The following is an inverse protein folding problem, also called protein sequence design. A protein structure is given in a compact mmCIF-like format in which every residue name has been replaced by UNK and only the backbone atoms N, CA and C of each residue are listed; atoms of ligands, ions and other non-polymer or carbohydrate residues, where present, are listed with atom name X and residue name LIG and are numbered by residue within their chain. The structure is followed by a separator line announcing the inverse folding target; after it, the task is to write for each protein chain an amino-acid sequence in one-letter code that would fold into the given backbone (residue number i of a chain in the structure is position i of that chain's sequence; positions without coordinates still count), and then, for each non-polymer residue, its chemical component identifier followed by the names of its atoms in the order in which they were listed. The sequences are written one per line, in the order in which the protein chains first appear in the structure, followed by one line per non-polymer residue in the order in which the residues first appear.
data_IF_155078043935
#
_entry.id   IF_155078043935
#
_cell.length_a   1.000
_cell.length_b   1.000
_cell.length_c   1.000
_cell.angle_alpha   90.00
_cell.angle_beta   90.00
_cell.angle_gamma   90.00
#
_symmetry.space_group_name_H-M   'P 1'
#
loop_
_entity.id
_entity.type
_entity.pdbx_description
1 polymer ?
#
# COMPACT_ATOMS: atom_id res chain seq x y z
N UNK A 1 11.22 14.94 -7.32
CA UNK A 1 9.84 14.02 -7.19
C UNK A 1 10.57 12.84 -5.94
N UNK A 2 9.55 12.23 -5.32
CA UNK A 2 10.36 11.37 -4.37
C UNK A 2 10.76 9.95 -5.36
N UNK A 3 11.77 9.57 -5.01
CA UNK A 3 12.98 8.64 -5.48
C UNK A 3 11.94 7.05 -5.39
N UNK A 4 11.19 6.78 -3.92
CA UNK A 4 10.56 5.54 -3.57
C UNK A 4 8.89 5.77 -3.71
N UNK A 5 8.12 4.73 -3.76
CA UNK A 5 6.35 4.93 -3.54
C UNK A 5 6.32 3.97 -2.62
N UNK A 6 5.86 4.13 -1.58
CA UNK A 6 4.94 2.92 -1.25
C UNK A 6 3.53 2.66 -1.77
N UNK A 7 3.35 1.60 -1.95
CA UNK A 7 2.32 0.67 -2.47
C UNK A 7 1.66 -0.02 -1.24
N UNK A 8 0.23 -0.02 -1.21
CA UNK A 8 -0.62 -0.85 -0.53
C UNK A 8 -1.51 -1.22 -1.27
N UNK A 9 -2.10 -2.15 -2.02
CA UNK A 9 -2.83 -2.81 -2.86
C UNK A 9 -3.27 -3.76 -2.27
N UNK A 10 -4.44 -4.17 -2.91
CA UNK A 10 -5.82 -5.10 -2.68
C UNK A 10 -5.00 -6.68 -3.56
N UNK A 11 -4.69 -7.86 -2.78
CA UNK A 11 -3.93 -8.97 -3.74
C UNK A 11 -4.79 -9.20 -4.70
N UNK A 12 -4.43 -9.98 -5.63
CA UNK A 12 -5.21 -10.57 -7.08
C UNK A 12 -5.40 -9.75 -7.71
N UNK A 13 -6.32 -10.44 -8.65
CA UNK A 13 -6.89 -9.72 -9.99
C UNK A 13 -8.05 -9.55 -10.05
N UNK A 14 -9.15 -10.71 -9.39
CA UNK A 14 -10.45 -10.21 -9.22
C UNK A 14 -11.22 -9.97 -8.23
N UNK A 15 -11.43 -8.47 -8.71
CA UNK A 15 -11.50 -7.68 -7.86
C UNK A 15 -13.11 -6.50 -8.62
N UNK A 16 -13.77 -7.00 -8.96
CA UNK A 16 -14.73 -6.72 -9.89
C UNK A 16 -15.95 -6.20 -9.10
N UNK A 17 -16.22 -7.44 -8.11
CA UNK A 17 -17.21 -7.39 -6.85
C UNK A 17 -16.70 -6.15 -5.59
N UNK A 18 -15.45 -5.66 -5.52
CA UNK A 18 -15.25 -4.77 -4.73
C UNK A 18 -14.71 -3.68 -4.96
N UNK A 19 -14.47 -3.68 -5.86
CA UNK A 19 -13.98 -2.46 -6.32
C UNK A 19 -14.13 -1.07 -6.04
N UNK A 20 -15.36 -0.77 -6.68
CA UNK A 20 -16.41 0.44 -6.24
C UNK A 20 -16.24 0.81 -4.62
N UNK A 21 -16.07 -0.27 -3.78
CA UNK A 21 -16.66 -0.28 -2.35
C UNK A 21 -15.54 0.02 -1.43
N UNK A 22 -14.15 -0.57 -2.23
CA UNK A 22 -13.11 -0.48 -1.99
C UNK A 22 -12.16 1.33 -2.13
N UNK A 23 -12.28 1.26 -3.46
CA UNK A 23 -12.26 2.61 -3.91
C UNK A 23 -12.42 3.57 -3.00
N UNK A 24 -14.15 3.49 -3.05
CA UNK A 24 -14.85 4.83 -2.00
C UNK A 24 -14.03 4.84 -0.76
N UNK A 25 -13.74 4.01 0.00
CA UNK A 25 -12.76 4.02 1.05
C UNK A 25 -11.75 4.14 1.28
N UNK A 26 -11.00 3.90 0.34
CA UNK A 26 -9.27 4.47 -0.09
C UNK A 26 -9.42 6.02 -0.51
N UNK A 27 -10.27 6.54 -1.02
CA UNK A 27 -10.52 8.01 -1.27
C UNK A 27 -10.74 8.47 0.17
N UNK A 28 -11.36 7.89 1.07
CA UNK A 28 -12.12 8.53 2.04
C UNK A 28 -10.61 8.58 2.86
N UNK A 29 -10.37 7.57 2.97
CA UNK A 29 -9.00 7.81 3.53
C UNK A 29 -7.88 8.57 3.26
N UNK A 30 -7.69 8.52 1.93
CA UNK A 30 -6.62 9.54 1.61
C UNK A 30 -6.67 11.28 1.62
N UNK A 31 -8.37 11.31 1.94
CA UNK A 31 -8.52 12.58 2.27
C UNK A 31 -8.59 12.96 3.57
N UNK A 32 -8.21 11.88 4.36
CA UNK A 32 -7.95 12.46 6.08
C UNK A 32 -6.83 13.44 6.61
N UNK A 33 -7.32 14.76 6.94
CA UNK A 33 -5.81 15.28 7.12
C UNK A 33 -4.36 14.40 8.35
N UNK A 34 -3.74 15.63 8.47
CA UNK A 34 -2.57 14.99 9.36
C UNK A 34 -1.57 13.94 8.49
N UNK A 35 -1.28 13.71 7.40
CA UNK A 35 -0.46 13.35 6.49
C UNK A 35 0.99 14.05 7.25
N UNK A 36 2.10 13.13 7.56
CA UNK A 36 3.07 14.27 7.94
C UNK A 36 4.26 13.63 6.69
N UNK A 37 4.20 13.23 5.96
CA UNK A 37 4.75 13.50 4.67
C UNK A 37 3.63 13.92 3.45
N UNK A 38 3.39 13.38 2.22
CA UNK A 38 2.44 13.14 1.24
C UNK A 38 0.85 12.93 1.75
N UNK A 39 -0.28 13.56 1.11
CA UNK A 39 -1.14 12.48 1.69
C UNK A 39 -1.00 11.29 0.13
N UNK A 40 -1.49 9.92 0.75
CA UNK A 40 -1.47 9.01 -0.72
C UNK A 40 -2.34 9.64 -1.26
N UNK A 41 -2.51 8.51 -2.67
CA UNK A 41 -3.18 8.90 -3.65
C UNK A 41 -3.62 7.38 -4.00
N UNK A 42 -4.88 7.22 -4.30
CA UNK A 42 -5.83 6.24 -4.58
C UNK A 42 -5.15 5.78 -6.42
N UNK A 43 -4.98 4.46 -6.52
CA UNK A 43 -5.16 3.68 -7.51
C UNK A 43 -5.66 2.88 -7.96
N UNK A 44 -6.64 3.08 -8.85
CA UNK A 44 -7.68 1.84 -9.40
C UNK A 44 -7.85 2.02 -10.79
N UNK A 45 -6.19 0.36 -11.38
CA UNK A 45 -6.52 0.72 -12.57
C UNK A 45 -6.05 -0.91 -13.01
N UNK A 46 -6.54 -1.06 -13.66
CA UNK A 46 -6.64 -3.00 -14.43
C UNK A 46 -5.97 -2.75 -15.49
N UNK A 47 -5.05 -3.73 -16.07
CA UNK A 47 -4.23 -3.96 -16.61
C UNK A 47 -4.98 -4.12 -18.36
N UNK A 48 -4.23 -4.66 -19.36
CA UNK A 48 -5.20 -5.26 -20.84
C UNK A 48 -5.34 -6.89 -20.66
N UNK A 49 -6.33 -7.41 -21.04
CA UNK A 49 -5.95 -8.49 -21.52
C UNK A 49 -5.56 -8.95 -22.73
N UNK A 50 -4.82 -8.36 -23.12
CA UNK A 50 -3.81 -8.41 -24.32
C UNK A 50 -2.70 -9.72 -23.78
N UNK A 51 -2.30 -10.71 -24.66
CA UNK A 51 -1.39 -11.37 -24.56
C UNK A 51 -1.64 -12.83 -23.35
N UNK A 52 -2.91 -12.14 -22.75
CA UNK A 52 -2.66 -12.98 -21.62
C UNK A 52 -3.18 -14.63 -22.16
N UNK A 53 -2.93 -15.68 -21.23
CA UNK A 53 -3.12 -16.97 -21.24
C UNK A 53 -4.60 -17.18 -21.00
N UNK A 54 -5.53 -17.91 -21.52
CA UNK A 54 -6.97 -17.98 -21.54
C UNK A 54 -7.31 -18.39 -19.88
N UNK A 55 -8.08 -17.83 -19.67
CA UNK A 55 -8.75 -17.48 -18.02
C UNK A 55 -7.58 -17.04 -16.89
N UNK A 56 -6.42 -16.42 -17.73
CA UNK A 56 -5.85 -15.34 -16.68
C UNK A 56 -6.31 -14.23 -16.40
N UNK A 57 -6.47 -13.37 -15.15
CA UNK A 57 -7.10 -11.69 -15.18
C UNK A 57 -5.77 -11.21 -15.55
N UNK A 58 -6.41 -10.13 -15.60
CA UNK A 58 -5.24 -8.66 -16.09
C UNK A 58 -4.92 -8.37 -14.61
N UNK A 59 -3.26 -7.95 -14.59
CA UNK A 59 -3.65 -7.38 -13.10
C UNK A 59 -4.24 -6.77 -12.93
N UNK A 60 -4.51 -5.77 -11.59
CA UNK A 60 -5.44 -4.92 -10.86
C UNK A 60 -4.69 -4.30 -10.07
N UNK A 61 -4.71 -3.31 -10.01
CA UNK A 61 -3.36 -2.04 -9.01
C UNK A 61 -5.57 -1.31 -8.66
N UNK A 62 -5.14 -1.97 -7.08
CA UNK A 62 -6.33 -0.99 -6.77
C UNK A 62 -6.01 -1.35 -5.08
N UNK A 63 -5.68 0.32 -4.55
CA UNK A 63 -5.00 0.75 -3.04
C UNK A 63 -4.40 1.95 -3.12
N UNK A 64 -3.39 1.98 -2.59
CA UNK A 64 -2.91 3.79 -2.44
C UNK A 64 -1.45 3.38 -2.70
N UNK A 65 -1.11 4.19 -3.07
CA UNK A 65 0.39 4.96 -3.25
C UNK A 65 0.45 6.26 -2.44
N UNK A 66 1.70 5.93 -1.95
CA UNK A 66 2.16 7.13 -0.70
C UNK A 66 3.92 7.25 -1.45
N UNK A 67 4.49 8.39 -1.69
CA UNK A 67 5.26 9.33 -1.64
C UNK A 67 6.62 9.28 -0.42
N UNK A 68 7.23 8.32 -0.61
CA UNK A 68 8.29 8.11 0.36
C UNK A 68 9.41 9.47 0.94
N UNK A 69 9.72 9.92 1.79
CA UNK A 69 10.88 10.85 1.40
C UNK A 69 12.03 10.28 1.40
N UNK A 70 12.93 10.91 0.71
CA UNK A 70 14.30 10.18 0.54
C UNK A 70 15.08 10.28 1.55
N UNK A 71 15.58 8.32 1.44
CA UNK A 71 16.71 8.46 2.37
C UNK A 71 17.85 9.47 2.85
N UNK A 72 17.52 9.49 4.19
CA UNK A 72 18.39 10.46 5.53
C UNK A 72 17.64 12.15 5.08
N UNK A 73 16.61 12.09 4.41
CA UNK A 73 15.68 13.30 4.70
C UNK A 73 14.11 12.98 5.24
N UNK A 74 14.03 12.12 6.17
CA UNK A 74 12.54 11.98 6.67
C UNK A 74 12.41 12.86 7.47
N UNK A 75 11.45 13.22 7.53
CA UNK A 75 10.72 14.15 8.72
C UNK A 75 10.42 12.84 10.36
N UNK A 76 10.37 13.79 10.83
CA UNK A 76 10.26 13.05 12.21
C UNK A 76 8.67 12.60 12.37
N UNK A 77 8.63 11.16 12.62
CA UNK A 77 7.40 10.52 12.56
C UNK A 77 7.09 9.72 11.28
N UNK A 78 7.60 10.34 10.45
CA UNK A 78 7.04 10.14 8.76
C UNK A 78 6.46 8.47 9.16
N UNK A 79 7.09 7.52 9.48
CA UNK A 79 6.50 6.08 9.39
C UNK A 79 5.53 5.83 10.41
N UNK A 80 4.70 6.90 10.97
CA UNK A 80 3.59 6.73 11.10
C UNK A 80 2.52 6.72 9.97
N UNK A 81 2.55 7.22 9.51
CA UNK A 81 1.72 7.18 7.96
C UNK A 81 2.05 6.12 7.22
N UNK A 82 2.81 5.15 7.25
CA UNK A 82 2.90 3.71 6.63
C UNK A 82 2.09 3.09 7.75
N UNK A 83 2.24 3.08 9.11
CA UNK A 83 1.68 2.54 10.37
C UNK A 83 -0.13 2.69 9.97
N UNK A 84 -0.39 3.92 9.82
CA UNK A 84 -1.58 4.38 9.38
C UNK A 84 -2.25 3.54 8.36
N UNK A 85 -1.67 3.45 7.24
CA UNK A 85 -2.20 3.11 6.02
C UNK A 85 -2.19 1.60 6.52
N UNK A 86 -1.46 0.89 6.83
CA UNK A 86 -0.94 -0.61 6.87
C UNK A 86 -1.90 -1.13 7.98
N UNK A 87 -2.64 -0.37 8.98
CA UNK A 87 -3.71 -0.42 9.87
C UNK A 87 -5.18 -0.22 9.16
N UNK A 88 -5.26 0.22 8.37
CA UNK A 88 -6.47 0.94 7.19
C UNK A 88 -6.54 -0.59 6.42
N UNK A 89 -5.70 -1.08 5.94
CA UNK A 89 -5.45 -2.28 5.32
C UNK A 89 -5.61 -2.87 5.90
N UNK A 90 -5.69 -3.95 6.95
CA UNK A 90 -5.64 -4.40 8.11
C UNK A 90 -7.53 -4.63 8.19
N UNK A 91 -8.06 -3.09 8.23
CA UNK A 91 -9.40 -2.67 8.45
C UNK A 91 -10.34 -3.36 7.11
N UNK A 92 -9.88 -3.01 5.89
CA UNK A 92 -10.44 -3.29 4.64
C UNK A 92 -10.24 -4.68 4.53
N UNK A 93 -8.95 -5.83 4.86
CA UNK A 93 -9.12 -7.33 4.84
C UNK A 93 -10.25 -7.91 6.04
N UNK A 94 -10.04 -7.44 7.52
CA UNK A 94 -11.57 -7.68 7.77
C UNK A 94 -13.17 -7.90 7.43
N UNK A 95 -13.04 -6.07 6.50
CA UNK A 95 -14.36 -6.10 5.85
C UNK A 95 -14.44 -6.74 4.40
N UNK A 96 -13.39 -6.54 3.76
CA UNK A 96 -13.67 -7.59 2.39
C UNK A 96 -13.60 -8.98 2.36
N UNK A 97 -12.30 -9.41 3.27
CA UNK A 97 -12.24 -11.01 2.97
C UNK A 97 -11.27 -10.88 2.26
N UNK A 98 -9.65 -9.92 2.00
CA UNK A 98 -9.03 -10.22 1.02
C UNK A 98 -8.26 -9.33 1.85
N UNK A 99 -6.66 -10.01 1.09
CA UNK A 99 -5.09 -9.76 1.55
C UNK A 99 -4.78 -8.52 1.05
N UNK A 100 -3.78 -7.95 1.18
CA UNK A 100 -3.03 -6.45 1.05
C UNK A 100 -2.01 -6.99 1.26
N UNK A 101 -0.83 -5.96 0.25
CA UNK A 101 0.11 -6.13 -0.01
C UNK A 101 0.69 -4.90 0.11
N UNK A 102 1.88 -5.05 0.48
CA UNK A 102 2.46 -3.41 0.88
C UNK A 102 3.72 -3.70 0.51
N UNK A 103 4.54 -3.00 -0.56
CA UNK A 103 5.63 -2.70 -1.73
C UNK A 103 5.94 -1.60 -1.66
N UNK A 104 7.26 -1.62 -1.98
CA UNK A 104 8.24 -0.23 -2.61
C UNK A 104 8.77 -0.23 -4.03
N UNK A 105 8.16 0.82 -4.93
CA UNK A 105 8.44 1.04 -5.89
C UNK A 105 9.47 2.33 -5.97
N UNK A 106 10.56 1.76 -6.92
CA UNK A 106 11.55 2.65 -7.33
C UNK A 106 11.19 3.17 -8.27
N UNK A 107 10.98 4.61 -8.86
CA UNK A 107 10.25 5.42 -9.41
C UNK A 107 11.67 5.91 -10.65
N UNK A 108 12.62 5.55 -10.14
CA UNK A 108 13.50 5.88 -11.03
C UNK A 108 14.58 4.43 -12.17
N UNK A 109 13.91 3.13 -11.29
CA UNK A 109 14.37 1.99 -12.23
C UNK A 109 12.80 1.50 -12.99
N UNK A 110 11.31 1.41 -12.09
CA UNK A 110 10.96 1.13 -12.46
C UNK A 110 10.43 -0.39 -11.84
N UNK A 111 11.36 -0.46 -10.93
CA UNK A 111 10.96 -1.92 -9.87
C UNK A 111 10.09 -1.68 -9.04
N UNK A 112 9.51 -2.75 -9.14
CA UNK A 112 8.48 -2.81 -7.65
C UNK A 112 8.78 -3.95 -7.25
N UNK A 113 8.60 -4.15 -5.84
CA UNK A 113 9.30 -5.30 -4.81
C UNK A 113 7.78 -4.69 -3.57
N UNK A 114 7.26 -6.55 -3.66
CA UNK A 114 6.45 -6.90 -2.24
C UNK A 114 7.00 -6.96 -1.20
N UNK A 115 6.68 -6.63 -0.04
CA UNK A 115 7.73 -6.67 1.67
C UNK A 115 6.96 -7.08 2.69
N UNK A 116 5.72 -6.78 2.29
CA UNK A 116 4.55 -6.98 3.66
C UNK A 116 2.98 -7.75 3.12
N UNK A 117 2.55 -8.59 3.38
CA UNK A 117 1.66 -9.09 3.45
C UNK A 117 0.39 -8.90 4.47
N UNK A 118 -0.64 -8.29 4.51
CA UNK A 118 -1.57 -7.82 5.35
C UNK A 118 -3.05 -9.02 4.99
N UNK A 119 -2.56 -10.05 6.12
CA UNK A 119 -3.62 -11.19 5.45
C UNK A 119 -4.55 -10.96 7.01
N UNK A 120 -4.82 -10.33 7.79
CA UNK A 120 -5.77 -10.09 9.11
C UNK A 120 -6.28 -8.51 9.37
N UNK A 121 -6.94 -8.38 10.49
CA UNK A 121 -7.11 -6.93 10.91
C UNK A 121 -6.03 -6.63 12.16
N UNK A 122 -5.04 -6.87 12.11
CA UNK A 122 -3.86 -6.93 13.10
C UNK A 122 -2.78 -7.08 12.46
N UNK A 123 -2.24 -6.16 11.72
CA UNK A 123 -1.08 -6.23 10.83
C UNK A 123 0.21 -6.38 11.45
N UNK A 124 0.85 -6.99 11.96
CA UNK A 124 2.47 -6.80 12.79
C UNK A 124 3.43 -5.68 12.10
N UNK A 125 2.93 -4.57 12.85
CA UNK A 125 3.61 -3.16 12.24
C UNK A 125 5.06 -3.22 12.84
N UNK A 126 5.62 -4.40 13.86
CA UNK A 126 7.03 -4.33 14.16
C UNK A 126 7.68 -5.17 12.83
N UNK A 127 7.52 -5.98 12.39
CA UNK A 127 7.34 -6.70 11.18
C UNK A 127 7.96 -5.82 10.16
N UNK A 128 6.55 -4.94 9.78
CA UNK A 128 6.72 -4.14 8.52
C UNK A 128 7.69 -2.80 8.63
N UNK A 129 8.03 -2.51 10.06
CA UNK A 129 9.23 -1.35 10.24
C UNK A 129 10.61 -2.09 9.43
N UNK A 130 10.99 -3.64 10.45
CA UNK A 130 11.90 -3.72 9.78
C UNK A 130 12.27 -4.59 8.42
N UNK A 131 11.28 -4.59 7.67
CA UNK A 131 11.49 -4.81 6.11
C UNK A 131 11.34 -3.45 5.42
N UNK A 132 10.74 -2.48 5.79
CA UNK A 132 10.49 -1.03 5.00
C UNK A 132 12.18 -0.57 5.09
N UNK A 133 12.80 -1.04 6.48
CA UNK A 133 14.17 -0.17 7.02
C UNK A 133 14.17 0.31 7.79
N UNK A 134 13.70 0.98 8.66
CA UNK A 134 13.48 1.70 9.65
C UNK A 134 14.03 1.07 11.03
N UNK A 135 15.47 1.69 11.78
CA UNK A 135 15.62 1.20 12.78
C UNK A 135 14.35 1.40 14.22
N UNK A 136 13.95 0.29 14.47
CA UNK A 136 12.82 0.29 15.36
C UNK A 136 13.43 1.31 16.78
N UNK A 137 12.29 1.90 17.20
CA UNK A 137 12.95 3.05 18.56
C UNK A 137 13.52 1.88 19.36
N UNK A 138 14.74 2.96 19.71
CA UNK A 138 15.81 2.06 20.88
C UNK A 138 15.19 1.69 21.99
N UNK A 139 14.28 1.53 23.11
CA UNK A 139 13.40 1.30 23.95
C UNK A 139 12.22 1.04 23.86
N UNK A 140 11.76 -0.46 23.91
CA UNK A 140 10.79 -0.82 24.74
C UNK A 140 11.11 -1.65 25.84
#
# INVERSE_FOLDING_TARGET
MSKHTLFAYVDGADLHDIADSVERRLAAFARESEWRVAAPFVVNQRGTDDGLPAGDLPPWHLGLNLSLPDVGHEPEGWFSDVERIARFMGRLHAHFERDFVIGIADNGTGIEEDLFTIASDLPDLARLRQVIGVEPPKGL
#
